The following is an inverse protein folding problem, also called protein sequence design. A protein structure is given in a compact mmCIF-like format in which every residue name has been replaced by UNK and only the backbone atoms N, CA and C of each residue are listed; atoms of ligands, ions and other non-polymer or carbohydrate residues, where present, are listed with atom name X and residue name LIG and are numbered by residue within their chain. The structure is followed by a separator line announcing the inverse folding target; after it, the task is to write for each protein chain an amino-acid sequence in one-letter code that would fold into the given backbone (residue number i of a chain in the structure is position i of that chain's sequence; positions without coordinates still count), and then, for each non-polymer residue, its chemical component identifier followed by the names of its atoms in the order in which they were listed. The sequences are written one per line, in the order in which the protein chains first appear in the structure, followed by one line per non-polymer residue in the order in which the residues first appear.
data_IF_075507914068
#
_entry.id   IF_075507914068
#
_cell.length_a   1.000
_cell.length_b   1.000
_cell.length_c   1.000
_cell.angle_alpha   90.00
_cell.angle_beta   90.00
_cell.angle_gamma   90.00
#
_symmetry.space_group_name_H-M   'P 1'
#
loop_
_entity.id
_entity.type
_entity.pdbx_description
1 polymer ?
#
# COMPACT_ATOMS: atom_id res chain seq x y z
N UNK A 1 56.31 -36.96 -1.09
CA UNK A 1 55.01 -36.63 -1.71
C UNK A 1 53.69 -37.09 -1.00
N UNK A 2 53.62 -36.41 0.16
CA UNK A 2 52.79 -36.04 1.44
C UNK A 2 52.67 -34.78 1.83
N UNK A 3 53.32 -34.03 1.63
CA UNK A 3 53.06 -32.27 1.82
C UNK A 3 52.35 -31.23 0.99
N UNK A 4 52.78 -31.93 -0.15
CA UNK A 4 51.82 -31.20 -1.45
C UNK A 4 50.51 -31.10 -1.69
N UNK A 5 50.13 -32.17 -1.58
CA UNK A 5 48.85 -32.36 -1.68
C UNK A 5 48.25 -32.71 -0.38
N UNK A 6 47.94 -31.88 0.95
CA UNK A 6 47.79 -31.46 1.97
C UNK A 6 47.56 -29.57 1.80
N UNK A 7 48.21 -29.24 0.85
CA UNK A 7 48.47 -27.79 0.93
C UNK A 7 47.07 -27.67 0.00
N UNK A 8 47.03 -28.40 -1.20
CA UNK A 8 46.06 -28.35 -1.92
C UNK A 8 44.89 -28.81 -1.90
N UNK A 9 44.47 -30.18 -0.94
CA UNK A 9 43.34 -29.86 -0.11
C UNK A 9 42.73 -29.08 0.73
N UNK A 10 43.60 -28.26 1.55
CA UNK A 10 43.37 -27.23 2.59
C UNK A 10 42.78 -26.14 1.35
N UNK A 11 43.48 -25.49 0.22
CA UNK A 11 42.96 -24.56 -0.70
C UNK A 11 41.48 -24.89 -1.59
N UNK A 12 41.37 -25.99 -1.85
CA UNK A 12 40.11 -26.21 -2.15
C UNK A 12 38.99 -26.23 -1.29
N UNK A 13 39.11 -26.86 0.10
CA UNK A 13 38.22 -26.18 1.21
C UNK A 13 37.90 -24.86 1.40
N UNK A 14 38.65 -24.13 1.31
CA UNK A 14 38.85 -22.54 1.61
C UNK A 14 38.06 -22.08 0.10
N UNK A 15 38.48 -22.36 -0.53
CA UNK A 15 37.63 -22.01 -1.46
C UNK A 15 35.58 -22.31 -1.44
N UNK A 16 35.52 -23.72 -1.33
CA UNK A 16 34.29 -23.76 -0.62
C UNK A 16 33.96 -23.11 0.38
N UNK A 17 34.66 -22.73 1.22
CA UNK A 17 33.98 -21.72 2.06
C UNK A 17 33.74 -20.43 1.42
N UNK A 18 33.83 -20.31 0.96
CA UNK A 18 33.43 -18.41 0.43
C UNK A 18 31.43 -18.84 0.35
N UNK A 19 31.27 -18.06 1.68
CA UNK A 19 29.40 -18.06 1.68
C UNK A 19 29.20 -17.74 0.28
N UNK A 20 27.98 -18.30 -0.15
CA UNK A 20 26.71 -17.80 -1.11
C UNK A 20 26.61 -16.35 -0.33
N UNK A 21 27.86 -15.77 -1.60
CA UNK A 21 27.62 -14.03 -1.13
C UNK A 21 26.17 -14.09 -2.03
N UNK A 22 24.43 -14.42 -0.98
CA UNK A 22 23.98 -14.49 -1.29
C UNK A 22 23.28 -13.06 -2.02
N UNK A 23 23.54 -13.27 -3.37
CA UNK A 23 23.02 -12.34 -4.69
C UNK A 23 21.68 -11.73 -3.41
N UNK A 24 21.74 -10.66 -2.74
CA UNK A 24 20.89 -9.86 -2.45
C UNK A 24 20.17 -9.27 -3.98
N UNK A 25 19.28 -10.04 -4.15
CA UNK A 25 18.48 -9.41 -5.27
C UNK A 25 18.75 -7.74 -5.19
N UNK A 26 19.42 -6.88 -5.99
CA UNK A 26 19.27 -5.54 -5.68
C UNK A 26 17.54 -5.34 -5.38
N UNK A 27 17.76 -4.77 -4.40
CA UNK A 27 16.38 -4.33 -3.97
C UNK A 27 15.44 -3.19 -5.19
N UNK A 28 14.48 -3.76 -5.56
CA UNK A 28 14.27 -3.40 -7.09
C UNK A 28 13.50 -1.87 -6.46
N UNK A 29 14.00 -1.01 -6.70
CA UNK A 29 13.80 0.61 -6.06
C UNK A 29 13.70 1.48 -7.22
N UNK A 30 12.36 1.91 -7.23
CA UNK A 30 12.02 2.98 -8.21
C UNK A 30 12.25 4.65 -7.35
N UNK A 31 13.05 5.38 -8.17
CA UNK A 31 12.76 6.80 -7.74
C UNK A 31 11.87 7.44 -8.73
N UNK A 32 10.83 8.06 -8.01
CA UNK A 32 9.82 9.16 -8.92
C UNK A 32 10.27 10.25 -10.10
N UNK A 33 11.66 10.38 -9.92
CA UNK A 33 12.38 11.36 -10.71
C UNK A 33 12.42 13.16 -9.79
N UNK A 34 11.39 13.00 -9.23
CA UNK A 34 10.97 14.01 -8.19
C UNK A 34 10.48 15.56 -8.85
N UNK A 35 9.46 16.26 -9.46
CA UNK A 35 9.03 16.80 -10.47
C UNK A 35 8.60 17.80 -9.13
N UNK A 36 9.71 19.04 -8.99
CA UNK A 36 9.70 19.79 -7.64
C UNK A 36 9.03 20.98 -8.58
N UNK A 37 7.89 21.78 -7.61
CA UNK A 37 7.18 22.61 -8.49
C UNK A 37 7.45 23.84 -7.47
N UNK A 38 7.47 25.14 -8.05
CA UNK A 38 7.36 26.46 -7.10
C UNK A 38 6.08 26.80 -6.71
N UNK A 39 5.63 26.97 -5.68
CA UNK A 39 4.10 27.95 -4.39
C UNK A 39 4.09 29.50 -3.77
N UNK A 40 3.18 29.45 -3.25
CA UNK A 40 3.41 30.52 -2.45
C UNK A 40 3.36 30.20 -0.84
N UNK A 41 3.49 30.92 0.11
CA UNK A 41 3.50 30.51 1.49
C UNK A 41 2.32 29.42 1.77
N UNK A 42 1.22 29.60 0.97
CA UNK A 42 -0.09 28.45 1.15
C UNK A 42 0.23 27.09 0.58
N UNK A 43 1.23 27.02 -0.20
CA UNK A 43 1.97 25.95 -0.58
C UNK A 43 0.38 25.29 -1.66
N UNK A 44 -0.30 26.85 -2.81
CA UNK A 44 -1.34 26.57 -2.85
C UNK A 44 -1.33 25.92 -4.37
N UNK A 45 -1.57 26.60 -5.38
CA UNK A 45 -1.44 26.50 -6.75
C UNK A 45 -0.21 26.08 -7.28
N UNK A 46 0.54 24.93 -7.66
CA UNK A 46 1.78 24.61 -7.55
C UNK A 46 1.96 25.18 -9.52
N UNK A 47 3.26 26.07 -9.69
CA UNK A 47 4.05 26.31 -11.02
C UNK A 47 5.24 25.50 -11.29
N UNK A 48 5.93 25.86 -12.60
CA UNK A 48 6.56 25.30 -12.98
C UNK A 48 7.94 25.92 -12.13
N UNK A 49 9.20 25.36 -11.88
CA UNK A 49 10.02 26.08 -11.39
C UNK A 49 10.92 27.06 -12.81
N UNK A 50 11.18 27.88 -12.52
CA UNK A 50 11.78 29.21 -13.75
C UNK A 50 13.28 29.33 -13.42
N UNK A 51 14.06 29.35 -14.23
CA UNK A 51 15.20 29.42 -14.48
C UNK A 51 15.93 30.29 -12.94
N UNK A 52 15.18 31.61 -12.73
CA UNK A 52 15.44 32.24 -12.05
C UNK A 52 15.00 32.03 -10.38
N UNK A 53 14.40 30.62 -10.28
CA UNK A 53 14.03 30.21 -8.93
C UNK A 53 15.17 29.51 -8.25
N UNK A 54 15.63 29.67 -7.12
CA UNK A 54 16.38 28.96 -6.46
C UNK A 54 16.70 27.42 -6.17
N UNK A 55 15.65 26.68 -7.32
CA UNK A 55 15.74 25.21 -7.23
C UNK A 55 16.07 25.22 -8.24
N UNK A 56 16.48 26.41 -9.55
CA UNK A 56 16.68 25.72 -11.05
C UNK A 56 17.77 25.02 -10.67
N UNK A 57 17.40 24.20 -12.02
CA UNK A 57 18.34 23.24 -13.12
C UNK A 57 19.23 22.30 -11.50
N UNK A 58 18.35 21.88 -10.36
CA UNK A 58 19.00 20.94 -9.36
C UNK A 58 17.78 19.93 -8.58
N UNK A 59 17.75 19.47 -8.06
CA UNK A 59 16.93 18.18 -7.34
C UNK A 59 17.55 18.01 -5.92
N UNK A 60 16.24 18.07 -5.02
CA UNK A 60 16.69 18.24 -3.65
C UNK A 60 16.69 16.41 -3.14
N UNK A 61 16.17 15.70 -3.92
CA UNK A 61 16.33 14.31 -3.50
C UNK A 61 14.57 13.58 -4.16
N UNK A 62 14.59 12.28 -4.03
CA UNK A 62 13.92 11.31 -4.62
C UNK A 62 12.56 10.69 -3.71
N UNK A 63 11.86 10.40 -3.88
CA UNK A 63 11.03 9.15 -3.06
C UNK A 63 11.48 8.10 -3.21
N UNK A 64 12.04 7.12 -3.00
CA UNK A 64 12.50 5.83 -3.26
C UNK A 64 10.87 4.90 -2.57
N UNK A 65 10.56 4.08 -3.89
CA UNK A 65 9.64 2.47 -3.20
C UNK A 65 10.61 1.44 -3.43
N UNK A 66 9.98 0.76 -2.86
CA UNK A 66 10.99 -0.38 -2.70
C UNK A 66 9.93 -1.57 -1.83
N UNK A 67 10.30 -2.61 -1.54
CA UNK A 67 9.52 -4.34 -1.23
C UNK A 67 8.44 -4.44 -2.07
N UNK A 68 8.48 -4.11 -3.34
CA UNK A 68 7.51 -4.33 -4.01
C UNK A 68 8.19 -5.44 -5.10
N UNK A 69 6.99 -6.39 -5.51
CA UNK A 69 7.34 -7.46 -6.58
C UNK A 69 7.65 -7.15 -8.09
N UNK A 70 6.75 -6.53 -8.72
CA UNK A 70 6.99 -5.62 -9.52
C UNK A 70 5.95 -4.30 -9.74
N UNK A 71 6.31 -3.65 -10.92
CA UNK A 71 5.86 -2.22 -10.88
C UNK A 71 5.37 -1.84 -12.63
N UNK A 72 4.02 -1.34 -12.62
CA UNK A 72 3.67 -1.18 -14.18
C UNK A 72 3.09 0.29 -14.09
N UNK A 73 3.29 1.11 -15.11
CA UNK A 73 2.15 2.40 -15.41
C UNK A 73 1.34 1.83 -15.72
N UNK A 74 0.36 2.73 -15.02
CA UNK A 74 -1.30 2.89 -15.81
C UNK A 74 -1.46 3.79 -17.00
N UNK A 75 -3.01 3.46 -17.05
CA UNK A 75 -3.28 4.77 -18.46
C UNK A 75 -3.61 5.60 -18.46
N UNK A 76 -3.61 6.43 -16.95
CA UNK A 76 -3.38 7.76 -16.10
C UNK A 76 -1.86 8.30 -16.38
N UNK A 77 -0.71 7.36 -16.71
CA UNK A 77 0.55 7.46 -16.41
C UNK A 77 1.05 7.24 -14.76
N UNK A 78 0.31 7.48 -13.58
CA UNK A 78 0.61 6.68 -12.70
C UNK A 78 1.15 5.71 -12.73
N UNK A 79 2.57 5.82 -11.30
CA UNK A 79 2.58 3.94 -11.47
C UNK A 79 2.27 3.08 -10.04
N UNK A 80 1.95 2.01 -10.75
CA UNK A 80 1.54 0.82 -9.90
C UNK A 80 2.41 -0.18 -9.45
N UNK A 81 2.59 -0.45 -8.10
CA UNK A 81 3.28 -0.92 -7.26
C UNK A 81 2.22 -2.16 -7.25
N UNK A 82 2.82 -3.69 -7.61
CA UNK A 82 2.92 -4.60 -6.73
C UNK A 82 2.99 -5.19 -5.70
N UNK A 83 2.54 -5.62 -5.13
CA UNK A 83 3.00 -6.29 -3.89
C UNK A 83 2.03 -7.91 -3.30
N UNK A 84 2.86 -8.86 -2.83
CA UNK A 84 2.10 -10.45 -2.47
C UNK A 84 1.00 -9.48 -1.10
N UNK A 85 0.48 -10.68 -1.23
CA UNK A 85 -0.63 -10.87 0.05
C UNK A 85 0.58 -11.11 1.20
N UNK A 86 0.14 -9.85 2.61
CA UNK A 86 1.03 -10.07 3.73
C UNK A 86 1.93 -9.26 3.56
N UNK A 87 2.52 -9.00 2.03
CA UNK A 87 3.84 -7.53 2.16
C UNK A 87 3.28 -6.42 2.18
N UNK A 88 4.17 -5.92 2.28
CA UNK A 88 4.16 -4.12 2.40
C UNK A 88 5.19 -3.85 1.45
N UNK A 89 5.19 -2.95 1.17
CA UNK A 89 5.90 -1.66 0.11
C UNK A 89 6.21 -0.59 1.41
N UNK A 90 7.59 -0.40 0.71
CA UNK A 90 8.23 0.70 2.11
C UNK A 90 8.46 1.73 0.72
N UNK A 91 8.27 2.94 1.48
CA UNK A 91 8.41 4.35 0.69
C UNK A 91 9.26 4.83 1.98
N UNK A 92 10.26 5.62 0.67
CA UNK A 92 11.70 6.58 1.89
C UNK A 92 11.97 7.81 1.06
N UNK A 93 12.48 8.45 1.59
CA UNK A 93 13.03 9.75 0.37
C UNK A 93 14.68 9.85 1.02
N UNK A 94 14.99 9.67 -0.74
CA UNK A 94 16.47 9.56 -0.52
C UNK A 94 17.16 11.45 -0.87
N UNK A 95 17.50 11.73 0.19
CA UNK A 95 17.37 13.29 0.35
C UNK A 95 19.28 13.66 -0.42
N UNK A 96 19.56 14.39 -1.35
CA UNK A 96 20.76 14.44 -2.37
C UNK A 96 21.75 15.49 -1.65
N UNK A 97 20.84 16.52 -1.12
CA UNK A 97 21.33 17.40 -1.05
C UNK A 97 21.80 18.03 0.50
N UNK A 98 22.90 18.57 0.89
CA UNK A 98 23.14 19.50 2.15
C UNK A 98 21.95 20.94 2.40
N UNK A 99 20.95 20.02 3.24
CA UNK A 99 20.05 21.13 3.47
C UNK A 99 20.19 22.55 3.77
N UNK A 100 21.35 22.59 4.19
CA UNK A 100 22.32 23.74 4.91
C UNK A 100 23.05 24.77 3.82
N UNK A 101 23.64 23.99 2.55
CA UNK A 101 24.27 24.26 1.01
C UNK A 101 23.82 23.57 -0.01
N UNK A 102 22.77 24.14 -0.28
CA UNK A 102 22.17 23.76 -1.46
C UNK A 102 22.34 23.97 -2.60
N UNK A 103 22.40 22.51 -3.47
CA UNK A 103 23.09 22.65 -4.91
C UNK A 103 24.91 23.78 -4.94
N UNK A 104 25.46 23.21 -3.51
CA UNK A 104 26.52 23.53 -3.19
C UNK A 104 27.28 25.24 -3.20
N UNK A 105 25.81 25.69 -3.15
CA UNK A 105 25.42 27.21 -2.16
C UNK A 105 25.38 27.47 -1.06
N UNK A 106 26.97 28.15 -0.76
CA UNK A 106 26.56 28.40 1.22
C UNK A 106 25.60 29.58 1.43
N UNK A 107 24.91 30.14 0.67
CA UNK A 107 23.89 30.82 0.97
C UNK A 107 22.35 30.10 1.20
N UNK A 108 22.49 29.27 0.06
CA UNK A 108 21.22 28.78 -0.06
C UNK A 108 20.96 27.41 1.27
N UNK A 109 19.90 27.42 2.05
CA UNK A 109 19.19 26.83 3.38
C UNK A 109 18.16 26.42 3.13
N UNK A 110 17.65 25.31 3.31
CA UNK A 110 16.40 24.88 3.88
C UNK A 110 16.10 25.83 5.12
N UNK A 111 14.65 26.29 5.44
CA UNK A 111 14.49 26.80 6.39
C UNK A 111 12.93 26.50 7.50
N UNK A 112 12.86 26.66 8.51
CA UNK A 112 12.19 26.06 9.46
C UNK A 112 11.09 26.97 8.97
N UNK A 113 9.58 26.22 7.81
CA UNK A 113 8.47 26.86 8.58
C UNK A 113 7.87 27.39 9.68
N UNK A 114 7.24 28.24 9.96
CA UNK A 114 6.66 28.54 11.55
C UNK A 114 5.02 28.51 10.93
N UNK A 115 4.64 28.67 10.09
CA UNK A 115 3.48 28.64 9.39
C UNK A 115 3.03 28.44 8.19
N UNK A 116 2.73 27.52 7.51
CA UNK A 116 1.65 27.83 6.25
C UNK A 116 0.45 27.01 6.46
N UNK A 117 -0.41 27.39 5.22
CA UNK A 117 -2.35 26.59 4.70
C UNK A 117 -1.28 25.76 4.02
N UNK A 118 -2.12 24.47 3.74
CA UNK A 118 -2.35 23.90 2.48
C UNK A 118 -3.55 23.29 1.75
N UNK A 119 -4.19 23.42 0.80
CA UNK A 119 -5.31 22.78 0.42
C UNK A 119 -4.98 21.93 -0.45
N UNK A 120 -4.45 21.19 -0.68
CA UNK A 120 -4.21 20.09 -1.35
C UNK A 120 -3.28 19.12 -1.11
N UNK A 121 -3.08 18.22 -0.45
CA UNK A 121 -3.78 17.69 0.04
C UNK A 121 -4.76 18.48 1.28
N UNK A 122 -6.07 18.56 1.80
CA UNK A 122 -7.04 19.25 2.26
C UNK A 122 -6.01 18.76 3.87
N UNK A 123 -5.32 19.85 5.02
CA UNK A 123 -5.01 19.06 5.52
C UNK A 123 -5.39 19.70 7.41
N UNK A 124 -5.60 18.96 8.34
CA UNK A 124 -6.28 19.77 9.82
C UNK A 124 -4.51 20.29 10.17
N UNK A 125 -4.27 21.43 10.69
CA UNK A 125 -3.49 21.56 11.37
C UNK A 125 -2.43 22.60 10.66
N UNK A 126 -2.43 22.84 9.22
CA UNK A 126 -1.36 23.42 8.38
C UNK A 126 0.20 22.81 8.12
N UNK A 127 1.09 23.65 7.80
CA UNK A 127 2.50 23.31 7.57
C UNK A 127 3.12 24.19 8.57
N UNK A 128 3.99 23.18 8.66
CA UNK A 128 5.18 23.49 9.64
C UNK A 128 6.36 22.95 9.75
N UNK A 129 7.35 23.22 10.46
CA UNK A 129 8.76 22.92 9.98
C UNK A 129 9.92 22.50 9.39
N UNK A 130 10.79 22.29 9.63
CA UNK A 130 11.82 22.00 8.62
C UNK A 130 11.86 20.63 7.42
N UNK A 131 11.02 21.04 6.43
CA UNK A 131 10.24 20.04 5.48
C UNK A 131 9.42 19.64 6.30
N UNK A 132 7.95 19.39 5.57
CA UNK A 132 7.03 18.32 6.08
C UNK A 132 6.21 17.73 5.10
N UNK A 133 6.18 16.41 5.30
CA UNK A 133 6.07 15.71 4.29
C UNK A 133 4.30 14.98 5.21
N UNK A 134 3.42 14.83 4.25
CA UNK A 134 2.05 14.89 3.88
C UNK A 134 1.91 13.68 3.34
N UNK A 135 0.98 12.84 4.00
CA UNK A 135 0.59 11.42 3.48
C UNK A 135 -0.82 11.40 3.26
N UNK A 136 -1.43 11.50 1.40
CA UNK A 136 -2.67 11.11 1.88
C UNK A 136 -3.16 9.89 0.65
N UNK A 137 -3.86 9.00 1.84
CA UNK A 137 -4.50 7.36 1.14
C UNK A 137 -5.76 7.82 0.89
N UNK A 138 -6.39 7.22 -0.23
CA UNK A 138 -7.49 6.92 -0.91
C UNK A 138 -7.63 4.80 -0.95
N UNK A 139 -8.68 4.59 -0.22
CA UNK A 139 -8.84 3.43 0.07
C UNK A 139 -10.33 2.73 -1.20
N UNK A 140 -9.94 1.31 -1.63
CA UNK A 140 -10.80 0.67 -2.43
C UNK A 140 -12.15 1.05 -2.16
N UNK A 141 -12.71 1.63 -1.56
CA UNK A 141 -14.18 2.35 -1.98
C UNK A 141 -14.26 4.00 -2.22
N UNK A 142 -12.96 4.30 -2.98
CA UNK A 142 -12.61 5.76 -3.11
C UNK A 142 -12.99 6.45 -1.78
N UNK A 143 -12.55 6.24 -0.76
CA UNK A 143 -12.88 6.93 0.47
C UNK A 143 -11.21 7.42 0.80
N UNK A 144 -10.92 9.08 0.97
CA UNK A 144 -9.95 9.48 1.75
C UNK A 144 -10.05 9.16 2.76
N UNK A 145 -8.66 8.80 3.30
CA UNK A 145 -8.44 8.80 4.84
C UNK A 145 -7.90 9.77 5.41
N UNK A 146 -7.93 10.30 6.82
CA UNK A 146 -7.09 11.51 7.43
C UNK A 146 -5.34 11.49 7.23
N UNK A 147 -5.23 12.81 6.30
CA UNK A 147 -4.22 12.92 6.03
C UNK A 147 -2.76 12.72 7.15
N UNK A 148 -1.93 11.87 6.68
CA UNK A 148 -0.57 11.79 7.94
C UNK A 148 0.24 12.78 7.91
N UNK A 149 0.67 13.49 8.83
CA UNK A 149 1.61 14.43 8.94
C UNK A 149 3.01 14.24 9.88
N UNK A 150 4.06 14.57 8.77
CA UNK A 150 5.07 13.95 9.39
C UNK A 150 5.83 15.74 9.12
N UNK A 151 6.30 16.11 10.54
CA UNK A 151 6.91 17.20 10.80
C UNK A 151 8.34 17.33 10.44
N UNK A 152 8.95 18.20 10.27
CA UNK A 152 10.57 18.25 10.29
C UNK A 152 11.49 17.03 10.14
N UNK A 153 10.41 16.77 8.90
CA UNK A 153 11.18 15.46 7.96
C UNK A 153 12.00 15.38 7.48
N UNK A 154 12.75 16.35 6.68
CA UNK A 154 13.99 16.82 6.00
C UNK A 154 15.05 16.84 7.84
N UNK A 155 15.06 17.16 9.02
CA UNK A 155 15.89 16.99 10.01
C UNK A 155 16.33 15.26 10.11
N UNK A 156 15.08 14.88 9.88
CA UNK A 156 15.62 13.40 9.84
C UNK A 156 15.82 12.65 9.06
N UNK A 157 15.75 13.31 7.66
CA UNK A 157 16.82 12.24 6.68
C UNK A 157 17.99 12.86 6.79
N UNK A 158 18.62 11.94 6.30
CA UNK A 158 20.14 12.00 6.39
C UNK A 158 20.79 12.12 4.91
N UNK A 159 21.57 13.15 4.63
CA UNK A 159 22.08 12.76 3.44
C UNK A 159 22.51 11.71 3.06
N UNK A 160 22.13 11.39 1.49
CA UNK A 160 22.68 9.97 0.75
C UNK A 160 21.96 8.75 1.81
N UNK A 161 20.85 9.02 2.61
CA UNK A 161 20.58 7.73 3.40
C UNK A 161 19.02 7.67 3.27
N UNK A 162 18.48 6.21 3.42
CA UNK A 162 17.01 5.97 3.05
C UNK A 162 16.43 5.97 4.88
N UNK A 163 16.59 7.02 5.55
CA UNK A 163 16.03 7.26 6.93
C UNK A 163 14.74 7.55 7.51
N UNK A 164 13.75 7.94 6.57
CA UNK A 164 12.49 7.52 7.04
C UNK A 164 11.90 6.38 6.16
N UNK A 165 11.58 5.36 6.70
CA UNK A 165 10.57 4.08 6.13
C UNK A 165 9.23 4.17 6.18
N UNK A 166 8.15 4.12 5.77
CA UNK A 166 6.90 4.59 5.80
C UNK A 166 6.22 2.80 4.70
N UNK A 167 5.50 1.95 5.76
CA UNK A 167 5.01 1.07 4.67
C UNK A 167 3.44 0.89 4.77
N UNK A 168 3.28 0.76 3.45
CA UNK A 168 1.98 0.99 2.76
C UNK A 168 1.33 -0.06 2.54
N UNK A 169 0.23 -0.53 2.75
CA UNK A 169 -0.99 -1.34 2.22
C UNK A 169 -1.99 -0.86 0.59
N UNK A 170 -2.70 -1.65 0.38
CA UNK A 170 -2.93 -1.29 -1.01
C UNK A 170 -4.15 -0.24 -0.61
N UNK A 171 -3.98 0.71 -1.86
CA UNK A 171 -4.12 2.11 -1.58
C UNK A 171 -3.92 3.19 -2.80
N UNK A 172 -4.68 4.19 -3.03
CA UNK A 172 -3.93 5.27 -3.83
C UNK A 172 -3.74 6.15 -2.83
N UNK A 173 -2.15 6.55 -3.33
CA UNK A 173 -1.05 7.43 -2.14
C UNK A 173 -0.92 8.78 -3.32
N UNK A 174 -1.25 9.33 -2.26
CA UNK A 174 -0.93 10.60 -2.89
C UNK A 174 0.24 11.82 -1.36
N UNK A 175 1.31 11.42 -2.04
CA UNK A 175 2.67 11.98 -0.54
C UNK A 175 3.08 13.74 -1.46
N UNK A 176 2.82 14.25 -0.64
CA UNK A 176 3.19 15.86 -0.60
C UNK A 176 4.18 16.25 0.26
N UNK A 177 5.89 17.02 0.07
CA UNK A 177 6.82 17.04 0.47
C UNK A 177 6.66 18.70 0.13
N UNK A 178 6.51 19.54 0.95
CA UNK A 178 6.57 20.41 1.40
C UNK A 178 8.19 21.63 2.15
N UNK A 179 8.59 22.37 1.75
CA UNK A 179 9.44 22.97 1.76
C UNK A 179 9.65 24.46 1.48
N UNK A 180 10.37 25.20 2.25
CA UNK A 180 11.13 26.73 2.11
C UNK A 180 12.73 26.92 1.94
N UNK A 181 13.14 27.64 0.85
CA UNK A 181 14.44 27.99 0.51
C UNK A 181 14.83 29.28 0.85
N UNK A 182 15.70 29.56 1.70
CA UNK A 182 16.15 30.98 2.01
C UNK A 182 17.40 31.60 1.36
N UNK A 183 17.40 32.60 1.43
CA UNK A 183 18.97 33.21 0.55
C UNK A 183 19.90 34.21 1.64
N UNK A 184 20.58 33.36 2.34
CA UNK A 184 21.44 34.50 3.57
C UNK A 184 22.13 35.28 3.03
N UNK A 185 22.18 35.24 1.68
CA UNK A 185 23.92 36.59 1.36
C UNK A 185 23.52 37.83 1.51
N UNK A 186 24.20 38.75 1.43
CA UNK A 186 24.31 39.97 2.36
C UNK A 186 23.38 41.17 1.29
N UNK A 187 22.91 40.68 0.75
CA UNK A 187 22.04 41.42 -0.46
C UNK A 187 20.21 40.64 -0.42
N UNK A 188 20.57 39.08 -0.57
CA UNK A 188 19.38 38.59 -0.03
C UNK A 188 18.14 38.77 0.88
N UNK A 189 18.80 39.85 2.15
CA UNK A 189 18.17 40.41 3.30
C UNK A 189 16.65 41.31 2.39
N UNK A 190 17.49 42.08 1.70
CA UNK A 190 16.96 43.05 1.13
C UNK A 190 15.55 42.68 0.19
N UNK A 191 15.16 41.69 -0.11
CA UNK A 191 13.78 41.35 -0.92
C UNK A 191 13.60 39.84 0.01
N UNK A 192 13.68 39.91 1.41
CA UNK A 192 13.81 38.03 2.30
C UNK A 192 12.33 37.76 1.88
N UNK A 193 12.17 36.77 1.16
CA UNK A 193 10.93 36.09 0.90
C UNK A 193 11.63 34.84 0.56
N UNK A 194 11.18 34.08 1.48
CA UNK A 194 11.53 32.34 0.91
C UNK A 194 10.65 32.43 -0.04
N UNK A 195 11.55 31.37 -0.54
CA UNK A 195 10.51 30.65 -2.04
C UNK A 195 10.10 29.48 -1.34
N UNK A 196 8.75 29.21 -1.53
CA UNK A 196 8.42 27.84 -1.55
C UNK A 196 8.20 26.73 -2.12
N UNK A 197 8.44 25.57 -1.80
CA UNK A 197 8.39 24.68 -2.61
C UNK A 197 7.91 23.06 -2.46
N UNK A 198 7.12 22.25 -3.58
CA UNK A 198 6.47 21.23 -2.96
C UNK A 198 7.19 19.97 -3.86
N UNK A 199 7.11 19.02 -3.86
CA UNK A 199 7.34 17.80 -4.44
C UNK A 199 6.34 16.74 -4.52
N UNK A 200 5.45 16.40 -5.54
CA UNK A 200 4.24 15.32 -5.40
C UNK A 200 4.72 14.57 -6.18
N UNK A 201 4.33 12.89 -5.62
CA UNK A 201 4.12 11.60 -6.36
C UNK A 201 2.59 10.86 -5.40
N UNK A 202 2.30 10.90 -6.47
CA UNK A 202 1.09 10.15 -6.70
C UNK A 202 1.52 8.49 -7.53
N UNK A 203 1.20 7.64 -6.59
CA UNK A 203 1.47 6.26 -7.25
C UNK A 203 0.31 5.25 -6.30
N UNK A 204 0.12 4.13 -6.63
CA UNK A 204 -1.08 2.79 -6.76
C UNK A 204 -0.02 1.62 -6.42
N UNK A 205 -0.39 0.93 -4.74
CA UNK A 205 -0.47 0.27 -4.43
C UNK A 205 -1.45 -0.99 -4.44
N UNK A 206 -0.97 -2.01 -5.60
CA UNK A 206 -1.97 -3.29 -5.44
C UNK A 206 -1.36 -4.29 -5.22
N UNK A 207 -2.50 -5.20 -4.77
CA UNK A 207 -2.34 -6.61 -4.80
C UNK A 207 -1.79 -7.37 -5.89
N UNK A 208 -0.78 -7.73 -6.69
CA UNK A 208 -0.25 -8.26 -7.89
C UNK A 208 -1.05 -10.01 -7.91
N UNK A 209 -1.50 -10.66 -7.50
CA UNK A 209 -2.01 -11.81 -7.34
C UNK A 209 -3.46 -11.63 -6.70
N UNK A 210 -4.38 -10.61 -7.38
CA UNK A 210 -5.74 -10.10 -7.79
C UNK A 210 -6.60 -11.41 -8.14
N UNK A 211 -7.64 -12.22 -7.64
CA UNK A 211 -8.28 -13.19 -8.27
C UNK A 211 -9.73 -13.42 -7.46
N UNK A 212 -10.46 -13.28 -8.50
CA UNK A 212 -11.79 -13.78 -7.88
C UNK A 212 -12.15 -15.23 -8.72
N UNK A 213 -12.77 -15.73 -7.32
CA UNK A 213 -13.12 -17.42 -7.79
C UNK A 213 -15.23 -17.11 -8.24
N UNK A 214 -15.10 -17.97 -9.31
CA UNK A 214 -16.42 -18.33 -9.61
C UNK A 214 -16.78 -19.70 -9.01
N UNK A 215 -17.99 -19.87 -8.41
CA UNK A 215 -18.22 -21.00 -6.99
C UNK A 215 -19.86 -21.39 -7.50
N UNK A 216 -19.77 -23.02 -7.69
CA UNK A 216 -21.08 -22.73 -7.67
C UNK A 216 -21.66 -23.06 -6.32
N UNK A 217 -23.11 -22.46 -6.00
CA UNK A 217 -24.17 -21.83 -5.03
C UNK A 217 -24.26 -23.02 -4.41
N UNK A 218 -24.51 -24.05 -4.78
CA UNK A 218 -24.94 -25.30 -3.86
C UNK A 218 -23.42 -26.32 -3.29
N UNK A 219 -22.42 -26.29 -3.44
CA UNK A 219 -21.82 -27.24 -3.45
C UNK A 219 -20.04 -26.02 -2.82
N UNK A 220 -20.15 -25.17 -3.30
CA UNK A 220 -19.21 -24.24 -3.14
C UNK A 220 -17.82 -24.21 -3.59
N UNK A 221 -17.91 -25.40 -4.71
CA UNK A 221 -16.87 -26.22 -5.59
C UNK A 221 -16.37 -24.42 -6.51
N UNK A 222 -15.12 -24.81 -6.73
CA UNK A 222 -14.96 -23.64 -8.08
C UNK A 222 -15.58 -23.73 -9.64
N UNK A 223 -15.74 -22.92 -9.75
CA UNK A 223 -16.80 -23.65 -11.57
C UNK A 223 -15.19 -23.03 -12.97
N UNK A 224 -15.13 -23.93 -13.68
CA UNK A 224 -14.65 -24.32 -14.72
C UNK A 224 -14.98 -23.38 -15.55
N UNK A 225 -14.59 -23.16 -16.89
CA UNK A 225 -15.23 -22.31 -18.18
C UNK A 225 -16.09 -22.92 -18.68
N UNK A 226 -17.59 -22.37 -19.04
CA UNK A 226 -18.06 -23.49 -20.09
C UNK A 226 -18.75 -24.46 -18.71
N UNK A 227 -18.83 -24.08 -17.43
CA UNK A 227 -19.23 -24.88 -16.13
C UNK A 227 -21.23 -24.64 -16.26
N UNK A 228 -21.83 -25.92 -16.01
CA UNK A 228 -23.32 -25.95 -15.90
C UNK A 228 -23.64 -26.04 -14.72
N UNK A 229 -24.36 -24.84 -13.97
CA UNK A 229 -25.18 -24.82 -12.65
C UNK A 229 -26.14 -24.49 -12.51
N UNK A 230 -27.07 -24.49 -10.96
CA UNK A 230 -28.44 -23.56 -11.23
C UNK A 230 -28.03 -22.28 -10.13
N UNK A 231 -26.48 -22.07 -9.96
CA UNK A 231 -26.14 -20.67 -9.30
C UNK A 231 -25.10 -20.76 -9.13
N UNK A 232 -24.64 -19.69 -9.30
CA UNK A 232 -23.02 -18.97 -8.93
C UNK A 232 -22.98 -18.13 -7.81
N UNK A 233 -21.71 -17.70 -7.39
CA UNK A 233 -21.03 -16.89 -6.52
C UNK A 233 -19.91 -16.51 -6.86
N UNK A 234 -19.74 -15.23 -7.12
CA UNK A 234 -18.09 -14.78 -7.29
C UNK A 234 -17.84 -13.95 -5.69
N UNK A 235 -16.40 -14.68 -5.58
CA UNK A 235 -15.73 -14.63 -4.42
C UNK A 235 -14.53 -14.03 -4.83
N UNK A 236 -14.44 -12.52 -4.36
CA UNK A 236 -13.29 -12.06 -4.45
C UNK A 236 -12.19 -12.20 -3.72
N UNK A 237 -12.15 -13.16 -2.58
CA UNK A 237 -10.66 -13.37 -2.07
C UNK A 237 -10.17 -12.21 -0.85
N UNK A 238 -11.33 -11.22 -0.75
CA UNK A 238 -10.87 -10.16 -0.34
C UNK A 238 -9.65 -9.44 -1.49
N UNK A 239 -10.20 -9.87 -2.78
CA UNK A 239 -9.47 -8.84 -3.44
C UNK A 239 -9.84 -7.62 -3.77
N UNK A 240 -9.74 -6.72 -3.77
CA UNK A 240 -10.04 -4.96 -3.28
C UNK A 240 -10.36 -4.15 -3.95
N UNK A 241 -9.29 -4.17 -5.72
CA UNK A 241 -9.14 -3.82 -6.93
C UNK A 241 -9.57 -4.38 -8.00
N UNK A 242 -10.44 -5.18 -8.03
CA UNK A 242 -10.98 -6.01 -9.25
C UNK A 242 -12.09 -5.17 -9.98
N UNK A 243 -12.41 -5.13 -11.23
CA UNK A 243 -12.92 -4.38 -11.76
C UNK A 243 -13.74 -6.11 -12.23
N UNK A 244 -14.84 -5.93 -12.09
CA UNK A 244 -16.07 -7.60 -12.30
C UNK A 244 -17.21 -7.53 -13.64
N UNK A 245 -17.36 -7.31 -14.37
CA UNK A 245 -18.52 -7.29 -15.41
C UNK A 245 -19.09 -8.38 -15.05
N UNK A 246 -20.38 -9.06 -15.24
CA UNK A 246 -21.07 -9.42 -15.12
C UNK A 246 -21.97 -9.24 -16.34
N UNK A 247 -22.21 -10.14 -17.56
CA UNK A 247 -23.12 -9.91 -18.61
C UNK A 247 -23.87 -11.15 -19.12
N UNK A 248 -25.31 -11.32 -18.25
CA UNK A 248 -26.45 -12.45 -19.42
C UNK A 248 -26.34 -11.97 -21.04
N UNK A 249 -26.02 -13.11 -21.81
CA UNK A 249 -25.65 -13.02 -23.25
C UNK A 249 -27.25 -14.42 -23.50
N UNK A 250 -27.44 -13.77 -24.81
CA UNK A 250 -28.59 -14.37 -25.30
C UNK A 250 -28.24 -15.66 -26.00
N UNK A 251 -29.65 -16.13 -26.76
CA UNK A 251 -29.36 -17.31 -27.62
C UNK A 251 -28.24 -17.44 -28.86
N UNK A 252 -27.94 -15.61 -29.35
CA UNK A 252 -27.30 -15.62 -30.47
C UNK A 252 -25.68 -14.80 -30.01
N UNK A 253 -25.98 -14.87 -28.56
CA UNK A 253 -24.47 -13.94 -28.33
C UNK A 253 -24.45 -13.00 -27.61
N UNK A 254 -25.28 -11.81 -28.01
CA UNK A 254 -25.46 -10.73 -27.38
C UNK A 254 -25.85 -10.33 -26.60
N UNK A 255 -25.06 -9.41 -25.45
CA UNK A 255 -24.99 -9.11 -24.07
C UNK A 255 -26.40 -8.53 -24.00
N UNK A 256 -27.35 -9.11 -23.18
CA UNK A 256 -28.75 -8.74 -23.12
C UNK A 256 -28.57 -7.86 -21.84
N UNK A 257 -28.28 -8.09 -20.45
CA UNK A 257 -28.24 -7.73 -19.23
C UNK A 257 -26.77 -7.20 -18.90
N UNK A 258 -26.34 -6.03 -17.93
CA UNK A 258 -25.31 -6.20 -17.17
C UNK A 258 -26.33 -6.88 -15.94
N UNK A 259 -25.26 -7.45 -15.21
CA UNK A 259 -26.35 -7.78 -14.00
C UNK A 259 -25.03 -6.87 -12.81
N UNK A 260 -25.89 -6.47 -12.07
CA UNK A 260 -24.89 -5.34 -10.94
C UNK A 260 -24.84 -6.93 -9.74
N UNK A 261 -23.64 -6.31 -9.32
CA UNK A 261 -22.90 -7.81 -8.84
C UNK A 261 -22.86 -6.97 -7.37
N UNK A 262 -23.11 -7.94 -6.18
CA UNK A 262 -22.37 -7.71 -4.84
C UNK A 262 -21.78 -8.68 -4.46
N UNK A 263 -19.85 -8.48 -3.56
CA UNK A 263 -19.74 -9.77 -3.45
C UNK A 263 -20.42 -11.06 -2.10
N UNK A 264 -20.33 -12.17 -3.00
CA UNK A 264 -21.03 -13.21 -2.35
C UNK A 264 -22.38 -13.40 -2.24
N UNK A 265 -23.12 -12.24 -3.60
CA UNK A 265 -24.31 -12.41 -3.56
C UNK A 265 -24.83 -13.62 -5.04
N UNK A 266 -25.43 -14.60 -4.54
CA UNK A 266 -26.04 -15.83 -5.22
C UNK A 266 -26.93 -15.14 -6.95
N UNK A 267 -26.46 -15.56 -8.16
CA UNK A 267 -26.47 -15.37 -9.21
C UNK A 267 -27.34 -17.06 -9.73
N UNK A 268 -28.50 -16.60 -9.78
CA UNK A 268 -29.79 -18.26 -9.87
C UNK A 268 -30.56 -18.31 -11.58
N UNK A 269 -30.89 -17.00 -11.90
CA UNK A 269 -31.42 -16.23 -12.91
C UNK A 269 -31.29 -17.10 -13.92
N UNK A 270 -31.79 -18.35 -14.86
CA UNK A 270 -31.86 -19.08 -15.72
C UNK A 270 -30.67 -18.48 -17.06
N UNK A 271 -29.62 -18.72 -17.49
CA UNK A 271 -29.21 -18.45 -18.92
C UNK A 271 -27.84 -18.86 -18.75
N UNK A 272 -26.89 -18.13 -19.85
CA UNK A 272 -25.77 -17.71 -20.59
C UNK A 272 -24.97 -16.78 -19.65
N UNK A 273 -23.98 -16.84 -18.65
CA UNK A 273 -23.23 -15.79 -18.19
C UNK A 273 -22.05 -15.83 -18.88
N UNK A 274 -21.23 -14.57 -19.38
CA UNK A 274 -19.75 -14.07 -19.03
C UNK A 274 -19.58 -13.29 -18.00
N UNK A 275 -18.40 -13.71 -17.17
CA UNK A 275 -17.45 -12.74 -15.98
C UNK A 275 -16.71 -12.59 -16.64
N UNK A 276 -16.13 -11.08 -16.95
CA UNK A 276 -15.13 -10.79 -16.89
C UNK A 276 -14.18 -10.10 -15.90
N UNK A 277 -12.84 -10.37 -15.24
CA UNK A 277 -12.59 -9.75 -14.05
C UNK A 277 -10.96 -9.54 -14.58
N UNK A 278 -11.40 -8.10 -14.11
CA UNK A 278 -9.73 -7.07 -14.84
C UNK A 278 -9.44 -5.85 -13.54
N UNK A 279 -7.72 -6.15 -13.51
CA UNK A 279 -7.64 -5.01 -12.95
C UNK A 279 -7.24 -3.51 -13.35
N UNK A 280 -6.83 -2.76 -12.28
CA UNK A 280 -6.73 -1.51 -13.07
C UNK A 280 -5.40 -1.41 -13.78
N UNK A 281 -4.55 -2.12 -13.57
CA UNK A 281 -3.66 -3.09 -13.93
C UNK A 281 -2.55 -3.52 -14.61
N UNK A 282 -3.58 -4.79 -14.96
CA UNK A 282 -3.51 -5.54 -16.27
C UNK A 282 -4.57 -5.46 -17.03
N UNK A 283 -3.87 -5.48 -18.51
CA UNK A 283 -4.62 -5.11 -19.71
C UNK A 283 -5.56 -6.45 -20.06
N UNK A 284 -5.31 -7.60 -19.20
CA UNK A 284 -6.05 -8.38 -19.89
C UNK A 284 -7.26 -9.46 -19.25
N UNK A 285 -8.10 -9.06 -18.94
CA UNK A 285 -9.01 -9.97 -18.44
C UNK A 285 -9.31 -10.80 -18.50
N UNK A 286 -9.41 -12.07 -17.31
CA UNK A 286 -9.70 -13.41 -17.18
C UNK A 286 -11.33 -13.58 -17.13
N UNK A 287 -11.94 -14.03 -18.40
CA UNK A 287 -13.11 -14.33 -18.56
C UNK A 287 -13.80 -16.06 -18.22
N UNK A 288 -14.47 -16.06 -17.93
CA UNK A 288 -15.51 -17.32 -17.59
C UNK A 288 -16.87 -17.22 -18.40
N UNK A 289 -17.33 -18.33 -18.99
CA UNK A 289 -18.47 -18.84 -19.24
C UNK A 289 -18.69 -19.18 -18.50
N UNK A 290 -20.12 -19.41 -17.87
CA UNK A 290 -21.27 -19.87 -16.92
C UNK A 290 -22.50 -20.23 -17.53
N UNK A 291 -22.98 -21.61 -17.71
CA UNK A 291 -24.61 -21.85 -17.72
C UNK A 291 -25.01 -21.85 -16.57
N UNK A 292 -26.45 -21.19 -16.43
CA UNK A 292 -27.15 -21.30 -15.08
C UNK A 292 -28.41 -22.43 -15.99
N UNK A 293 -28.88 -23.55 -15.30
CA UNK A 293 -29.89 -24.46 -15.85
C UNK A 293 -30.46 -24.56 -14.44
N UNK A 294 -31.57 -23.77 -13.98
CA UNK A 294 -32.66 -24.02 -13.61
C UNK A 294 -33.69 -22.94 -13.29
N UNK A 295 -34.95 -23.22 -12.78
CA UNK A 295 -35.94 -22.54 -12.81
C UNK A 295 -36.09 -21.25 -12.24
N UNK A 296 -36.82 -20.10 -12.73
CA UNK A 296 -37.31 -19.19 -12.79
C UNK A 296 -38.05 -19.04 -11.98
N UNK A 297 -37.84 -18.55 -10.36
CA UNK A 297 -38.65 -18.44 -9.52
C UNK A 297 -39.53 -16.94 -9.79
N UNK A 298 -40.61 -17.22 -10.00
CA UNK A 298 -41.89 -16.36 -10.61
C UNK A 298 -42.13 -15.41 -9.54
N UNK A 299 -42.35 -14.16 -10.01
CA UNK A 299 -43.37 -13.21 -8.74
C UNK A 299 -43.51 -13.75 -7.80
N UNK A 300 -43.27 -13.19 -6.17
CA UNK A 300 -43.92 -13.25 -5.46
C UNK A 300 -45.03 -12.16 -5.47
N UNK A 301 -46.14 -12.61 -5.16
CA UNK A 301 -47.54 -11.69 -5.46
C UNK A 301 -47.24 -10.28 -4.63
N UNK A 302 -47.84 -9.07 -5.18
CA UNK A 302 -48.55 -8.16 -4.57
C UNK A 302 -49.56 -8.47 -3.71
N UNK A 303 -49.31 -8.44 -2.35
CA UNK A 303 -50.31 -9.03 -1.28
C UNK A 303 -50.98 -7.10 -0.58
N UNK A 304 -51.75 -7.14 -0.92
CA UNK A 304 -53.06 -6.43 -0.16
C UNK A 304 -52.24 -5.20 0.76
N UNK A 305 -52.43 -3.72 0.31
CA UNK A 305 -52.24 -2.64 1.35
C UNK A 305 -53.80 -2.94 2.13
N UNK A 306 -53.85 -3.52 3.78
CA UNK A 306 -54.80 -3.10 4.80
C UNK A 306 -54.06 -2.46 5.81
N UNK A 307 -54.70 -1.02 5.60
CA UNK A 307 -54.26 0.18 6.88
C UNK A 307 -55.30 -0.71 7.85
N UNK A 308 -54.44 -0.94 9.10
CA UNK A 308 -55.39 -0.69 10.41
C UNK A 308 -54.49 -0.05 11.37
N UNK A 309 -54.70 1.31 12.19
CA UNK A 309 -54.54 1.70 13.01
C UNK A 309 -54.90 1.63 14.15
N UNK A 310 -54.31 1.97 15.53
CA UNK A 310 -54.48 2.28 16.97
C UNK A 310 -55.48 0.77 17.48
N UNK A 311 -55.25 1.12 18.66
CA UNK A 311 -54.98 1.86 20.17
C UNK A 311 -54.74 0.70 21.18
N UNK A 312 -53.73 1.03 21.96
CA UNK A 312 -53.56 0.97 23.75
C UNK A 312 -53.33 -0.67 24.01
N UNK A 313 -52.57 -1.02 24.80
CA UNK A 313 -52.14 -0.37 26.32
C UNK A 313 -51.22 -1.54 27.30
N UNK A 314 -50.62 -0.71 28.39
CA UNK A 314 -49.28 -1.18 28.85
C UNK A 314 -50.05 -2.19 29.81
N UNK A 315 -48.84 -3.22 30.02
CA UNK A 315 -48.66 -3.18 31.84
C UNK A 315 -46.83 -4.09 31.57
N UNK A 316 -46.37 -3.65 32.30
CA UNK A 316 -45.22 -3.73 32.67
C UNK A 316 -44.87 -5.02 33.72
N UNK A 317 -43.72 -6.06 33.60
CA UNK A 317 -42.92 -6.59 34.66
C UNK A 317 -41.85 -6.31 34.72
N UNK A 318 -40.88 -5.98 35.25
CA UNK A 318 -39.55 -5.95 35.64
C UNK A 318 -38.83 -7.67 35.91
N UNK A 319 -38.19 -7.70 35.07
CA UNK A 319 -36.91 -9.02 35.17
C UNK A 319 -35.60 -8.25 34.66
N UNK A 320 -34.56 -8.59 36.15
CA UNK A 320 -33.26 -8.25 36.08
C UNK A 320 -32.39 -8.63 34.50
N UNK A 321 -31.37 -7.99 34.53
CA UNK A 321 -30.68 -8.57 33.70
C UNK A 321 -29.31 -8.85 34.44
N UNK A 322 -28.96 -9.89 34.64
CA UNK A 322 -27.86 -10.19 34.90
C UNK A 322 -26.11 -9.74 33.90
N UNK A 323 -25.62 -8.98 34.64
CA UNK A 323 -24.12 -9.47 33.87
C UNK A 323 -23.68 -10.69 34.31
N UNK A 324 -23.54 -11.11 33.05
CA UNK A 324 -22.73 -12.52 33.17
C UNK A 324 -21.00 -11.99 32.25
N UNK A 325 -20.50 -11.92 33.66
CA UNK A 325 -18.82 -12.01 33.38
C UNK A 325 -18.26 -13.81 33.35
N UNK A 326 -17.92 -14.07 32.30
CA UNK A 326 -17.52 -15.66 32.42
C UNK A 326 -16.12 -15.03 31.94
N UNK A 327 -14.86 -15.12 32.82
CA UNK A 327 -13.60 -15.75 32.47
C UNK A 327 -13.76 -16.97 32.49
N UNK A 328 -12.58 -17.93 31.16
CA UNK A 328 -11.99 -18.85 31.42
C UNK A 328 -11.97 -18.89 29.55
N UNK A 329 -11.12 -19.14 28.91
CA UNK A 329 -9.82 -20.28 29.33
C UNK A 329 -9.21 -20.50 28.08
N UNK A 330 -7.96 -20.14 27.84
CA UNK A 330 -7.03 -20.35 26.79
C UNK A 330 -5.41 -20.10 27.33
N UNK A 331 -5.10 -20.24 28.78
CA UNK A 331 -4.27 -20.44 28.84
C UNK A 331 -3.11 -21.87 29.04
N UNK A 332 -3.07 -22.59 27.89
CA UNK A 332 -2.69 -24.23 27.75
C UNK A 332 -2.01 -24.42 26.47
N UNK A 333 -1.41 -24.17 25.46
CA UNK A 333 0.25 -23.94 24.85
C UNK A 333 0.81 -22.90 24.31
N UNK A 334 1.92 -22.96 25.24
CA UNK A 334 3.64 -22.32 24.38
C UNK A 334 3.96 -22.06 25.59
N UNK A 335 4.62 -23.70 26.14
CA UNK A 335 5.53 -23.77 27.21
C UNK A 335 6.01 -25.37 26.74
N UNK A 336 6.43 -25.20 26.12
CA UNK A 336 7.44 -26.53 25.24
C UNK A 336 8.01 -25.85 24.09
N UNK A 337 8.74 -25.00 23.74
CA UNK A 337 10.21 -25.07 22.59
C UNK A 337 11.20 -23.78 22.68
N UNK A 338 11.23 -23.20 24.08
CA UNK A 338 11.88 -22.34 24.48
C UNK A 338 12.95 -22.49 25.31
N UNK A 339 13.68 -24.00 25.54
CA UNK A 339 14.78 -23.89 25.99
C UNK A 339 16.08 -24.85 25.89
N UNK A 340 16.04 -24.75 24.54
CA UNK A 340 17.11 -25.54 23.48
C UNK A 340 18.06 -24.40 22.76
N UNK A 341 17.77 -23.54 22.73
CA UNK A 341 18.75 -22.36 22.51
C UNK A 341 19.42 -21.73 23.30
N UNK A 342 19.92 -21.46 24.80
CA UNK A 342 20.53 -21.20 25.99
C UNK A 342 22.01 -22.07 26.37
N UNK A 343 21.41 -22.93 26.14
CA UNK A 343 22.85 -24.15 26.65
C UNK A 343 24.12 -24.41 25.85
N UNK A 344 23.97 -23.63 24.77
CA UNK A 344 25.06 -23.09 23.98
C UNK A 344 26.67 -22.13 24.06
N UNK A 345 25.69 -21.23 24.61
CA UNK A 345 26.46 -19.68 24.66
C UNK A 345 27.69 -20.06 26.15
N UNK A 346 27.43 -20.60 27.02
CA UNK A 346 27.72 -20.61 28.21
C UNK A 346 29.16 -21.52 28.20
N UNK A 347 29.34 -22.86 27.43
CA UNK A 347 30.30 -23.55 27.25
C UNK A 347 31.52 -23.22 26.13
N UNK A 348 31.26 -21.81 25.53
CA UNK A 348 32.42 -21.06 24.81
C UNK A 348 33.17 -20.28 25.50
N UNK A 349 32.91 -19.96 26.77
CA UNK A 349 33.43 -18.66 27.82
C UNK A 349 34.47 -19.34 29.12
N UNK A 350 34.46 -20.99 29.05
CA UNK A 350 35.12 -20.87 30.49
C UNK A 350 36.50 -22.02 29.44
N UNK A 351 36.50 -22.69 28.32
CA UNK A 351 37.68 -23.25 27.67
C UNK A 351 38.72 -22.05 27.40
N UNK A 352 38.25 -20.62 27.37
CA UNK A 352 39.58 -19.38 26.82
C UNK A 352 40.08 -18.91 28.03
N UNK A 353 40.14 -19.27 29.28
CA UNK A 353 40.86 -19.42 30.85
C UNK A 353 42.00 -20.33 31.35
N UNK A 354 42.50 -21.66 30.46
CA UNK A 354 43.33 -22.34 30.61
C UNK A 354 44.11 -22.57 29.84
N UNK A 355 45.05 -21.21 28.91
CA UNK A 355 46.43 -21.09 28.55
C UNK A 355 47.10 -19.97 28.77
N UNK A 356 47.45 -19.61 29.59
CA UNK A 356 48.59 -18.77 29.41
C UNK A 356 49.30 -19.40 30.87
N UNK A 357 50.61 -19.79 30.75
CA UNK A 357 51.15 -20.32 31.93
C UNK A 357 52.58 -18.96 31.50
#
# INVERSE_FOLDING_TARGET
MKKESFLIVAWVCILSLIPFVSIFSDEQRFYDGSNVQITDKEFGKPESVRSKDRHAGWRLGDFVVSDYSDWVTDKTGEDVFLKKRGDKITVSFKLQQDIKKLNGNQNFQIVDIKKGDMTEPVINGGVNGLGTLFVEKEDYNGKKLPVKKYADYLKAVSLNANTKVLTLEEGNYHFVLVYAIDDTSLFGDFLNRHQYYRIDYRFKVRNGNAMAFIKDAETDEELKHDSTTKGFVVDTAQSHYLNIQISKRDKNGDVRKNVPYKNGEIISEEGDYTISISTDYSNEPTQKQIHVSGSSQNSIDKGEIISSTKISEASGSKKEVKQRENKSSIVSSLLILGICSAGFIVLKVISKKRENK
#
